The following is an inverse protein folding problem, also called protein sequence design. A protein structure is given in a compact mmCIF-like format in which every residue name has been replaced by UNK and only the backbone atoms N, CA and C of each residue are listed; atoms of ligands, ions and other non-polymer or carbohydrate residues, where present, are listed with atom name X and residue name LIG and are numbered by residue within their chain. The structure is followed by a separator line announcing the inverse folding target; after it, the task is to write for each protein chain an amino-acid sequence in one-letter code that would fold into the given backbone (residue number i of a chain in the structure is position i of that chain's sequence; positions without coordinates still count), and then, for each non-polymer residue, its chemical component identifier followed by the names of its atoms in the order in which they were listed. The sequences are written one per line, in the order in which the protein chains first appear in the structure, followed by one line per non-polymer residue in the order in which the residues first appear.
data_IF_332655488713
#
_entry.id   IF_332655488713
#
_cell.length_a   1.000
_cell.length_b   1.000
_cell.length_c   1.000
_cell.angle_alpha   90.00
_cell.angle_beta   90.00
_cell.angle_gamma   90.00
#
_symmetry.space_group_name_H-M   'P 1'
#
loop_
_entity.id
_entity.type
_entity.pdbx_description
1 polymer ?
#
# COMPACT_ATOMS: atom_id res chain seq x y z
N UNK A 1 18.69 -11.50 -4.54
CA UNK A 1 18.11 -10.57 -4.16
C UNK A 1 16.37 -10.44 -3.72
N UNK A 2 16.19 -10.99 -5.15
CA UNK A 2 14.79 -11.44 -5.24
C UNK A 2 14.02 -12.45 -3.84
N UNK A 3 14.82 -13.41 -3.65
CA UNK A 3 14.41 -14.61 -3.28
C UNK A 3 14.31 -14.14 -1.78
N UNK A 4 15.34 -13.32 -1.08
CA UNK A 4 14.95 -12.62 0.29
C UNK A 4 13.44 -12.26 0.60
N UNK A 5 13.49 -10.72 -0.68
CA UNK A 5 12.24 -10.24 -0.61
C UNK A 5 11.21 -11.05 -0.63
N UNK A 6 10.66 -11.84 -1.27
CA UNK A 6 9.93 -12.42 -1.71
C UNK A 6 9.51 -13.65 -0.12
N UNK A 7 10.00 -13.79 0.55
CA UNK A 7 10.27 -14.73 1.85
C UNK A 7 9.87 -13.83 2.84
N UNK A 8 10.04 -12.60 2.51
CA UNK A 8 9.98 -11.95 3.63
C UNK A 8 8.18 -11.41 3.30
N UNK A 9 7.86 -11.24 2.33
CA UNK A 9 6.30 -11.07 1.56
C UNK A 9 5.72 -12.33 2.19
N UNK A 10 6.43 -13.66 2.17
CA UNK A 10 5.60 -14.56 2.48
C UNK A 10 5.41 -14.98 4.06
N UNK A 11 6.32 -14.52 4.61
CA UNK A 11 6.44 -14.34 6.33
C UNK A 11 5.47 -13.70 6.77
N UNK A 12 5.23 -12.25 5.83
CA UNK A 12 4.40 -11.39 6.61
C UNK A 12 3.16 -11.68 6.52
N UNK A 13 2.71 -12.41 5.09
CA UNK A 13 1.57 -12.87 4.84
C UNK A 13 0.94 -13.81 5.87
N UNK A 14 2.14 -15.19 6.20
CA UNK A 14 1.61 -16.12 7.23
C UNK A 14 1.40 -15.93 8.33
N UNK A 15 2.40 -14.80 8.97
CA UNK A 15 1.91 -14.21 9.98
C UNK A 15 0.60 -13.27 10.12
N UNK A 16 0.39 -12.72 9.32
CA UNK A 16 -1.08 -12.25 9.84
C UNK A 16 -2.49 -13.39 9.24
N UNK A 17 -2.28 -14.86 8.85
CA UNK A 17 -2.90 -15.70 9.04
C UNK A 17 -2.67 -16.26 10.67
N UNK A 18 -1.91 -16.50 10.63
CA UNK A 18 -1.25 -17.10 12.19
C UNK A 18 -2.94 -17.12 13.39
N UNK A 19 -3.35 -16.12 13.79
CA UNK A 19 -4.10 -16.19 14.71
C UNK A 19 -5.22 -16.20 14.49
N UNK A 20 -5.49 -16.49 13.02
CA UNK A 20 -7.12 -16.92 12.72
C UNK A 20 -7.10 -18.24 12.23
N UNK A 21 -5.75 -19.17 12.41
CA UNK A 21 -5.81 -20.31 12.23
C UNK A 21 -6.74 -21.38 13.21
N UNK A 22 -7.46 -20.97 14.19
CA UNK A 22 -8.26 -21.33 14.53
C UNK A 22 -9.61 -21.36 14.68
N UNK A 23 -9.85 -20.48 13.85
CA UNK A 23 -11.60 -20.03 13.52
C UNK A 23 -11.55 -20.47 12.43
N UNK A 24 -13.23 -20.92 11.51
CA UNK A 24 -14.06 -21.44 10.48
C UNK A 24 -12.95 -20.33 9.02
N UNK A 25 -12.52 -19.15 8.96
CA UNK A 25 -11.64 -18.82 8.27
C UNK A 25 -10.64 -19.58 7.92
N UNK A 26 -10.17 -20.67 8.63
CA UNK A 26 -8.91 -21.51 7.96
C UNK A 26 -9.82 -22.30 6.88
N UNK A 27 -10.49 -22.87 6.25
CA UNK A 27 -11.15 -23.22 5.65
C UNK A 27 -11.09 -22.40 3.86
N UNK A 28 -10.65 -21.10 4.16
CA UNK A 28 -10.57 -20.17 2.82
C UNK A 28 -9.06 -19.98 2.84
N UNK A 29 -8.07 -20.71 3.21
CA UNK A 29 -7.14 -20.12 3.25
C UNK A 29 -6.42 -18.71 3.58
N UNK A 30 -5.91 -18.28 2.09
CA UNK A 30 -5.38 -17.08 2.70
C UNK A 30 -6.32 -15.91 2.83
N UNK A 31 -7.33 -16.12 2.94
CA UNK A 31 -8.76 -14.83 2.92
C UNK A 31 -8.15 -13.80 4.05
N UNK A 32 -7.59 -14.48 5.23
CA UNK A 32 -7.21 -13.30 5.91
C UNK A 32 -6.12 -12.03 5.61
N UNK A 33 -4.96 -12.66 4.85
CA UNK A 33 -4.00 -11.62 4.49
C UNK A 33 -4.88 -11.20 3.27
N UNK A 34 -5.59 -11.26 2.63
CA UNK A 34 -5.97 -10.95 1.66
C UNK A 34 -6.90 -9.94 2.35
N UNK A 35 -7.60 -9.98 2.66
CA UNK A 35 -8.70 -9.14 3.85
C UNK A 35 -7.90 -7.85 4.45
N UNK A 36 -6.50 -8.00 5.64
CA UNK A 36 -5.70 -6.86 6.07
C UNK A 36 -5.06 -6.32 4.71
N UNK A 37 -5.08 -7.12 3.29
CA UNK A 37 -4.52 -6.09 2.16
C UNK A 37 -5.12 -5.13 2.09
N UNK A 38 -6.76 -5.69 1.52
CA UNK A 38 -7.82 -4.56 1.38
C UNK A 38 -8.09 -3.31 1.84
N UNK A 39 -7.79 -3.61 3.34
CA UNK A 39 -8.18 -2.93 4.47
C UNK A 39 -6.81 -1.52 4.23
N UNK A 40 -5.85 -2.13 4.15
CA UNK A 40 -5.14 -1.35 3.85
C UNK A 40 -4.81 -0.46 2.38
N UNK A 41 -5.13 -1.12 1.66
CA UNK A 41 -5.63 -0.48 0.72
C UNK A 41 -6.42 0.80 0.62
N UNK A 42 -7.62 0.50 1.58
CA UNK A 42 -8.59 1.31 1.67
C UNK A 42 -8.51 2.55 2.43
N UNK A 43 -7.44 2.22 3.65
CA UNK A 43 -6.70 3.44 4.55
C UNK A 43 -6.14 4.28 3.64
N UNK A 44 -5.15 3.59 2.54
CA UNK A 44 -4.43 4.18 1.50
C UNK A 44 -5.23 5.54 0.62
N UNK A 45 -6.24 4.74 0.51
CA UNK A 45 -7.38 5.92 -0.31
C UNK A 45 -7.94 7.21 0.46
N UNK A 46 -7.65 6.96 2.01
CA UNK A 46 -8.69 8.52 2.69
C UNK A 46 -7.67 9.24 2.80
N UNK A 47 -6.55 9.37 2.37
CA UNK A 47 -5.79 10.81 2.55
C UNK A 47 -5.38 11.45 1.40
N UNK A 48 -6.03 10.83 0.16
CA UNK A 48 -6.13 10.86 -1.34
C UNK A 48 -7.37 11.75 -1.26
N UNK A 49 -8.71 10.73 -1.11
CA UNK A 49 -10.16 10.59 -1.34
C UNK A 49 -10.80 11.93 -0.46
N UNK A 50 -10.09 11.93 0.71
CA UNK A 50 -10.90 13.09 1.94
C UNK A 50 -11.01 14.25 1.08
N UNK A 51 -9.32 14.82 0.99
CA UNK A 51 -9.30 16.01 0.45
C UNK A 51 -10.75 16.73 -0.40
N UNK A 52 -10.43 15.57 -1.65
CA UNK A 52 -11.45 15.86 -3.18
C UNK A 52 -13.27 16.23 -2.27
N UNK A 53 -13.34 15.42 -1.79
CA UNK A 53 -14.70 15.63 -0.73
C UNK A 53 -15.09 17.24 -0.11
N UNK A 54 -13.66 17.74 0.34
CA UNK A 54 -13.32 18.93 0.95
C UNK A 54 -14.23 20.28 -0.38
N UNK A 55 -15.12 20.82 -0.03
CA UNK A 55 -15.45 22.00 -1.13
C UNK A 55 -14.44 22.84 -0.86
N UNK A 56 -14.49 23.50 -2.32
CA UNK A 56 -13.29 24.54 -2.75
C UNK A 56 -13.98 25.85 -3.06
N UNK A 57 -13.24 26.59 -2.36
CA UNK A 57 -13.96 27.94 -3.58
C UNK A 57 -14.16 28.49 -4.86
N UNK A 58 -15.11 28.57 -5.38
CA UNK A 58 -14.90 28.87 -7.22
C UNK A 58 -14.35 29.90 -7.20
N UNK A 59 -13.35 29.98 -8.35
CA UNK A 59 -12.49 31.05 -8.83
C UNK A 59 -13.20 32.07 -9.67
N UNK A 60 -13.69 32.83 -9.51
CA UNK A 60 -14.68 33.71 -10.04
C UNK A 60 -13.87 34.91 -10.85
N UNK A 61 -14.27 35.79 -11.88
CA UNK A 61 -14.23 37.19 -11.85
C UNK A 61 -14.83 38.14 -11.72
N UNK A 62 -14.73 39.76 -11.74
CA UNK A 62 -15.83 40.35 -11.13
C UNK A 62 -16.72 40.40 -12.08
N UNK A 63 -15.90 40.03 -13.56
CA UNK A 63 -17.10 40.26 -14.91
C UNK A 63 -18.13 39.40 -14.76
N UNK A 64 -17.51 37.76 -14.26
CA UNK A 64 -18.89 36.78 -14.21
C UNK A 64 -19.75 36.96 -13.35
N UNK A 65 -19.32 37.75 -12.05
CA UNK A 65 -20.46 38.20 -11.60
C UNK A 65 -21.52 39.03 -11.89
N UNK A 66 -20.97 39.74 -12.72
CA UNK A 66 -22.15 41.20 -13.77
C UNK A 66 -22.73 40.50 -14.51
N UNK A 67 -21.91 39.83 -15.27
CA UNK A 67 -22.76 38.87 -15.92
C UNK A 67 -23.90 37.48 -15.21
N UNK A 68 -23.94 37.26 -14.17
CA UNK A 68 -24.56 36.43 -13.39
C UNK A 68 -24.15 35.07 -13.88
N UNK A 69 -22.76 34.86 -14.59
CA UNK A 69 -22.25 33.66 -14.86
C UNK A 69 -21.41 32.70 -13.97
N UNK A 70 -21.99 32.20 -12.85
CA UNK A 70 -21.70 31.51 -11.70
C UNK A 70 -22.39 30.94 -11.62
N UNK A 71 -21.84 29.52 -11.44
CA UNK A 71 -21.85 28.26 -10.83
C UNK A 71 -23.11 28.17 -10.20
N UNK A 72 -23.06 28.98 -8.96
CA UNK A 72 -23.85 28.88 -7.45
C UNK A 72 -24.18 30.30 -7.38
N UNK A 73 -25.12 31.01 -7.35
CA UNK A 73 -25.37 32.77 -7.14
C UNK A 73 -25.18 33.17 -5.85
N UNK A 74 -25.31 31.69 -4.80
CA UNK A 74 -25.18 32.30 -3.07
C UNK A 74 -23.56 31.42 -3.24
N UNK A 75 -22.70 31.27 -3.83
CA UNK A 75 -21.22 30.13 -3.53
C UNK A 75 -20.24 30.60 -2.51
N UNK A 76 -19.57 29.96 -2.05
CA UNK A 76 -18.09 30.06 -2.01
C UNK A 76 -17.23 30.13 -3.17
N UNK A 77 -16.59 31.71 -3.00
CA UNK A 77 -16.07 31.74 -4.25
C UNK A 77 -14.82 32.52 -3.74
N UNK A 78 -13.97 32.82 -4.71
CA UNK A 78 -12.29 33.45 -4.73
C UNK A 78 -12.14 34.46 -5.70
N UNK A 79 -12.00 35.34 -5.45
CA UNK A 79 -11.41 36.70 -6.39
C UNK A 79 -10.21 37.32 -5.94
N UNK A 80 -9.62 37.62 -7.22
CA UNK A 80 -8.32 38.53 -7.49
C UNK A 80 -8.41 39.60 -8.09
N UNK A 81 -7.44 40.58 -7.11
CA UNK A 81 -8.35 42.21 -7.24
C UNK A 81 -7.12 42.95 -6.87
N UNK A 82 -6.97 44.24 -6.70
CA UNK A 82 -6.89 45.59 -5.61
C UNK A 82 -7.78 46.16 -4.82
N UNK A 83 -7.20 45.45 -3.73
CA UNK A 83 -8.36 46.25 -2.09
C UNK A 83 -8.18 47.26 -2.63
N UNK A 84 -9.55 48.25 -1.98
CA UNK A 84 -9.07 49.76 -1.56
C UNK A 84 -10.08 49.77 -0.36
N UNK A 85 -10.00 50.16 0.63
CA UNK A 85 -10.93 50.52 1.60
C UNK A 85 -12.03 51.60 1.87
N UNK A 86 -12.79 51.49 2.20
CA UNK A 86 -13.96 52.09 2.43
C UNK A 86 -14.21 52.44 3.31
N UNK A 87 -14.18 54.16 3.30
CA UNK A 87 -14.50 55.03 4.55
C UNK A 87 -16.10 54.71 5.08
N UNK A 88 -16.77 54.76 4.64
CA UNK A 88 -17.86 54.47 4.64
C UNK A 88 -19.12 53.27 4.18
N UNK A 89 -19.85 52.87 4.96
CA UNK A 89 -20.64 51.49 4.53
C UNK A 89 -21.40 51.51 3.77
N UNK A 90 -21.15 50.73 2.09
CA UNK A 90 -22.06 51.17 1.13
C UNK A 90 -23.53 50.31 0.99
N UNK A 91 -23.46 49.44 2.29
CA UNK A 91 -24.60 49.02 2.67
C UNK A 91 -25.58 49.50 4.10
N UNK A 92 -24.97 50.50 4.60
CA UNK A 92 -25.91 50.73 5.89
C UNK A 92 -25.58 49.75 7.20
N UNK A 93 -25.03 48.49 6.65
CA UNK A 93 -24.46 47.34 7.28
C UNK A 93 -23.21 47.98 8.65
N UNK A 94 -22.81 47.49 9.93
CA UNK A 94 -22.32 47.50 10.30
C UNK A 94 -20.89 46.66 9.80
N UNK A 95 -19.58 47.42 9.90
CA UNK A 95 -18.62 46.07 9.11
C UNK A 95 -17.32 47.00 8.77
N UNK A 96 -16.36 46.26 8.62
CA UNK A 96 -15.54 46.82 7.47
C UNK A 96 -15.32 46.61 6.35
N UNK A 97 -15.76 47.82 5.23
CA UNK A 97 -15.87 47.36 3.79
C UNK A 97 -14.94 47.44 2.48
N UNK A 98 -14.46 47.18 1.57
CA UNK A 98 -13.42 47.21 1.05
C UNK A 98 -14.08 47.62 -0.67
N UNK A 99 -13.34 48.14 -1.79
CA UNK A 99 -13.40 47.70 -3.06
C UNK A 99 -12.71 46.65 -3.44
N UNK A 100 -12.97 45.53 -4.06
CA UNK A 100 -11.96 44.86 -4.68
C UNK A 100 -12.58 45.08 -6.28
N UNK A 101 -11.01 46.07 -6.74
CA UNK A 101 -11.03 45.81 -8.12
C UNK A 101 -10.65 44.72 -8.74
N UNK A 102 -11.29 44.16 -10.15
CA UNK A 102 -10.66 43.00 -10.41
C UNK A 102 -9.45 43.10 -10.65
N UNK A 103 -8.50 42.20 -11.12
CA UNK A 103 -7.20 42.39 -11.82
C UNK A 103 -7.38 42.43 -13.47
N UNK A 104 -8.50 41.96 -13.91
CA UNK A 104 -8.18 41.61 -15.37
C UNK A 104 -9.49 42.58 -15.90
N UNK A 105 -9.89 43.41 -15.32
CA UNK A 105 -10.72 44.83 -15.80
C UNK A 105 -10.93 45.54 -14.78
N UNK A 106 -10.02 46.14 -14.98
CA UNK A 106 -10.17 47.26 -13.68
C UNK A 106 -10.94 48.43 -12.99
N UNK A 107 -11.83 47.86 -14.29
CA UNK A 107 -13.38 49.05 -14.73
C UNK A 107 -14.38 48.53 -14.10
N UNK A 108 -14.25 47.18 -13.03
CA UNK A 108 -14.87 46.69 -12.18
C UNK A 108 -14.44 46.18 -10.93
N UNK A 109 -15.79 46.38 -9.96
CA UNK A 109 -15.12 45.90 -8.57
C UNK A 109 -16.50 45.49 -7.78
N UNK A 110 -16.28 44.81 -7.18
CA UNK A 110 -17.52 44.29 -6.26
C UNK A 110 -17.05 44.83 -4.43
N UNK A 111 -18.20 44.75 -3.61
CA UNK A 111 -17.88 45.17 -2.32
C UNK A 111 -17.37 44.13 -1.78
N UNK A 112 -16.45 44.45 -0.75
CA UNK A 112 -16.15 43.44 0.16
C UNK A 112 -16.64 43.79 1.75
N UNK A 113 -16.99 42.77 2.38
CA UNK A 113 -17.36 42.94 3.98
C UNK A 113 -16.29 42.00 4.95
N UNK A 114 -16.02 42.63 5.83
CA UNK A 114 -15.35 41.83 7.13
C UNK A 114 -15.60 42.32 8.20
N UNK A 115 -15.67 41.50 9.58
CA UNK A 115 -15.58 42.34 10.83
C UNK A 115 -14.38 42.73 11.16
N UNK A 116 -13.37 42.27 10.84
CA UNK A 116 -12.13 43.15 11.10
C UNK A 116 -11.76 44.17 9.77
N UNK A 117 -10.87 45.11 10.37
CA UNK A 117 -10.51 46.11 9.34
C UNK A 117 -9.82 45.60 8.27
N UNK A 118 -10.37 46.23 6.96
CA UNK A 118 -9.69 46.03 5.44
C UNK A 118 -8.87 47.09 5.18
N UNK A 119 -7.86 46.59 4.65
CA UNK A 119 -6.49 46.92 4.83
C UNK A 119 -6.32 47.40 2.90
N UNK A 120 -5.72 48.63 2.41
CA UNK A 120 -5.40 48.71 1.16
C UNK A 120 -4.41 47.36 0.68
N UNK A 121 -5.01 46.94 -0.33
CA UNK A 121 -3.73 45.89 -1.01
C UNK A 121 -3.93 46.12 -2.31
N UNK A 122 -2.07 46.36 -3.22
CA UNK A 122 -2.12 46.53 -4.46
C UNK A 122 -2.69 45.28 -5.60
N UNK A 123 -2.14 44.09 -4.78
CA UNK A 123 -3.07 43.07 -5.41
C UNK A 123 -2.90 41.85 -4.14
N UNK A 124 -4.24 41.52 -3.61
CA UNK A 124 -4.92 40.37 -3.08
C UNK A 124 -5.83 39.41 -3.88
N UNK A 125 -5.73 37.86 -2.87
CA UNK A 125 -6.78 37.26 -3.21
C UNK A 125 -7.54 37.17 -1.93
N UNK A 126 -9.51 37.36 -2.60
CA UNK A 126 -9.97 37.21 -1.43
C UNK A 126 -11.21 36.48 -1.61
N UNK A 127 -11.28 35.60 -0.42
CA UNK A 127 -11.76 34.02 -0.44
C UNK A 127 -12.91 34.56 0.83
N UNK A 128 -13.93 33.97 0.25
CA UNK A 128 -15.15 34.70 0.99
C UNK A 128 -16.44 33.78 0.36
N UNK A 129 -18.05 33.91 1.00
CA UNK A 129 -19.20 33.92 0.41
C UNK A 129 -19.95 35.00 -0.30
N UNK A 130 -20.74 34.96 -1.63
CA UNK A 130 -21.32 36.27 -2.03
C UNK A 130 -22.23 36.04 -1.80
N UNK A 131 -23.04 37.05 -0.95
CA UNK A 131 -24.21 37.38 -1.10
C UNK A 131 -24.85 38.28 -1.27
N UNK A 132 -26.68 38.15 -0.93
CA UNK A 132 -27.61 38.98 -1.83
C UNK A 132 -27.20 40.69 -0.65
N UNK A 133 -26.74 41.65 -0.89
CA UNK A 133 -26.90 42.67 -0.63
C UNK A 133 -27.45 44.18 -1.40
N UNK A 134 -28.04 44.81 -1.29
CA UNK A 134 -28.36 46.38 -1.87
C UNK A 134 -26.65 47.24 -1.92
N UNK A 135 -25.73 47.41 -2.80
CA UNK A 135 -24.74 48.19 -2.56
C UNK A 135 -25.07 50.16 -3.07
N UNK A 136 -25.03 50.84 -2.44
CA UNK A 136 -25.09 52.35 -2.51
C UNK A 136 -23.82 52.86 -2.32
N UNK A 137 -23.14 53.49 -3.45
CA UNK A 137 -22.08 54.27 -3.01
C UNK A 137 -22.72 55.57 -3.49
N UNK A 138 -22.89 56.41 -2.37
CA UNK A 138 -23.21 57.95 -2.80
C UNK A 138 -22.02 58.90 -2.58
N UNK A 139 -20.83 58.45 -2.37
CA UNK A 139 -19.52 59.46 -2.43
C UNK A 139 -18.69 59.31 -3.40
N UNK A 140 -18.09 60.29 -3.90
CA UNK A 140 -16.73 59.72 -4.94
C UNK A 140 -15.93 58.73 -4.59
N UNK A 141 -15.76 58.06 -5.16
CA UNK A 141 -14.89 56.22 -4.86
C UNK A 141 -13.18 56.95 -4.82
N UNK A 142 -12.77 56.65 -3.82
CA UNK A 142 -11.42 57.00 -3.53
C UNK A 142 -10.20 56.77 -4.99
N UNK A 143 -9.58 58.22 -4.94
CA UNK A 143 -8.75 57.66 -6.11
C UNK A 143 -7.97 56.43 -6.49
N UNK A 144 -7.84 56.27 -5.89
CA UNK A 144 -6.88 54.81 -5.41
C UNK A 144 -7.82 53.61 -6.24
N UNK A 145 -9.37 53.62 -5.94
CA UNK A 145 -10.28 52.34 -6.85
C UNK A 145 -10.17 52.90 -8.73
N UNK A 146 -10.05 54.37 -8.81
CA UNK A 146 -10.19 54.47 -10.28
C UNK A 146 -9.43 54.51 -11.20
N UNK A 147 -9.47 54.24 -12.52
CA UNK A 147 -7.82 54.03 -13.42
C UNK A 147 -8.42 54.67 -14.89
N UNK A 148 -7.28 55.69 -14.43
CA UNK A 148 -7.04 57.26 -15.31
C UNK A 148 -8.19 57.82 -14.93
N UNK A 149 -8.47 58.43 -13.90
CA UNK A 149 -9.64 58.99 -13.21
C UNK A 149 -11.28 58.75 -13.68
N UNK A 150 -11.56 57.67 -14.24
CA UNK A 150 -12.50 56.65 -14.85
C UNK A 150 -12.83 56.21 -13.20
N UNK A 151 -14.33 56.02 -12.52
CA UNK A 151 -14.60 54.94 -11.91
C UNK A 151 -15.31 53.61 -11.98
N UNK A 152 -14.67 52.58 -11.44
CA UNK A 152 -15.04 51.60 -11.99
C UNK A 152 -16.64 50.78 -11.29
N UNK A 153 -17.42 50.45 -12.54
CA UNK A 153 -18.62 50.28 -11.87
C UNK A 153 -18.92 49.18 -11.01
N UNK A 154 -19.60 48.98 -9.56
CA UNK A 154 -19.99 48.82 -8.84
C UNK A 154 -21.48 47.44 -9.13
N UNK A 155 -20.70 45.84 -8.48
CA UNK A 155 -22.01 45.15 -8.60
C UNK A 155 -22.58 45.88 -7.48
N UNK A 156 -23.97 45.97 -7.96
CA UNK A 156 -24.98 46.69 -6.96
C UNK A 156 -25.76 45.84 -5.95
N UNK A 157 -26.07 44.30 -6.73
CA UNK A 157 -26.78 43.19 -5.78
C UNK A 157 -26.47 42.12 -4.89
N UNK A 158 -24.76 42.89 -5.19
CA UNK A 158 -24.07 41.49 -4.41
C UNK A 158 -22.90 42.24 -3.87
N UNK A 159 -22.33 41.60 -2.50
CA UNK A 159 -21.06 41.47 -1.67
C UNK A 159 -20.90 40.14 -1.24
N UNK A 160 -19.26 40.42 -1.32
CA UNK A 160 -18.55 38.99 -0.64
C UNK A 160 -18.29 39.21 0.55
N UNK A 161 -19.18 38.65 1.76
CA UNK A 161 -18.40 38.14 3.25
C UNK A 161 -17.02 37.79 3.31
N UNK A 162 -16.13 37.84 3.55
CA UNK A 162 -14.85 37.28 3.57
C UNK A 162 -15.00 36.15 5.10
N UNK A 163 -14.50 35.36 4.60
CA UNK A 163 -14.35 34.39 5.66
C UNK A 163 -13.30 34.83 6.77
N UNK A 164 -13.63 34.32 7.75
CA UNK A 164 -12.79 34.98 9.05
C UNK A 164 -11.29 34.40 9.25
N UNK A 165 -11.30 33.25 8.96
CA UNK A 165 -10.43 32.01 8.59
C UNK A 165 -9.95 31.64 6.87
N UNK A 166 -9.13 32.07 7.06
CA UNK A 166 -8.61 31.43 5.76
C UNK A 166 -8.14 30.29 5.12
N UNK A 167 -9.29 29.32 5.05
CA UNK A 167 -9.18 27.90 5.04
C UNK A 167 -7.90 27.54 3.65
N UNK A 168 -7.06 26.62 4.07
CA UNK A 168 -5.85 25.97 3.31
C UNK A 168 -6.42 25.56 1.72
N UNK A 169 -6.02 25.81 1.18
CA UNK A 169 -5.95 25.21 -0.55
C UNK A 169 -5.66 23.56 0.27
N UNK A 170 -6.19 22.67 -0.81
CA UNK A 170 -6.28 21.54 -0.42
C UNK A 170 -5.15 20.72 -0.11
N UNK A 171 -4.67 20.65 0.73
CA UNK A 171 -3.49 20.21 1.39
C UNK A 171 -3.23 18.21 0.99
N UNK A 172 -2.82 17.53 0.24
CA UNK A 172 -3.47 16.19 -0.15
C UNK A 172 -1.93 15.37 0.78
N UNK A 173 -2.25 14.26 1.78
CA UNK A 173 -1.59 14.30 2.42
C UNK A 173 -0.75 12.71 1.65
N UNK A 174 -0.27 12.96 0.63
CA UNK A 174 -0.20 11.55 -0.36
C UNK A 174 1.03 10.85 0.37
N UNK A 175 2.27 11.33 1.02
CA UNK A 175 3.49 10.80 1.65
C UNK A 175 2.22 9.69 2.70
N UNK A 176 1.60 10.23 3.52
CA UNK A 176 0.55 9.14 4.08
C UNK A 176 0.35 7.81 3.90
N UNK A 177 -0.18 7.61 2.59
CA UNK A 177 -0.65 6.78 1.72
C UNK A 177 0.46 5.68 1.58
N UNK A 178 2.14 5.97 0.66
CA UNK A 178 2.44 4.94 0.92
C UNK A 178 2.83 4.20 1.76
N UNK A 179 3.31 3.81 3.08
CA UNK A 179 3.40 2.71 4.02
C UNK A 179 2.11 1.72 3.43
N UNK A 180 1.07 2.16 3.91
CA UNK A 180 -0.24 1.24 3.86
C UNK A 180 -0.16 0.48 2.41
N UNK A 181 -0.04 1.22 1.04
CA UNK A 181 0.17 0.72 -0.10
C UNK A 181 1.32 -0.04 -0.20
N UNK A 182 2.57 -0.07 0.02
CA UNK A 182 3.79 -1.16 -0.19
C UNK A 182 3.14 -2.19 0.65
N UNK A 183 3.18 -2.26 1.80
CA UNK A 183 3.20 -3.02 2.72
C UNK A 183 1.37 -4.15 2.33
N UNK A 184 0.34 -3.10 1.64
CA UNK A 184 -0.30 -4.62 0.91
C UNK A 184 -0.13 -4.84 -0.41
N UNK A 185 0.70 -4.31 -0.98
CA UNK A 185 1.31 -5.12 -2.66
C UNK A 185 2.69 -6.31 -1.19
N UNK A 186 2.90 -5.93 -0.57
CA UNK A 186 4.21 -7.36 -0.43
C UNK A 186 3.32 -8.32 0.45
N UNK A 187 1.94 -7.99 0.92
CA UNK A 187 1.50 -8.94 1.37
C UNK A 187 0.30 -10.27 0.54
N UNK A 188 0.23 -9.18 -0.65
CA UNK A 188 -0.53 -9.64 -1.38
C UNK A 188 0.68 -10.40 -2.72
N UNK A 189 1.81 -9.70 -2.81
CA UNK A 189 2.55 -11.00 -3.40
C UNK A 189 3.02 -11.66 -2.50
N UNK A 190 2.93 -11.82 -1.37
CA UNK A 190 3.06 -13.16 0.02
C UNK A 190 2.59 -14.01 -0.54
N UNK A 191 0.99 -13.55 -0.65
CA UNK A 191 -0.13 -14.76 -1.04
C UNK A 191 -0.07 -15.34 -1.83
N UNK A 192 0.10 -14.69 -3.48
CA UNK A 192 0.32 -14.94 -4.48
C UNK A 192 1.86 -15.73 -4.78
N UNK A 193 2.79 -15.36 -4.16
CA UNK A 193 3.85 -16.35 -4.58
C UNK A 193 4.01 -17.33 -3.50
N UNK A 194 3.08 -17.34 -2.65
CA UNK A 194 2.77 -18.51 -1.61
C UNK A 194 4.38 -19.02 -1.02
N UNK A 195 5.25 -17.93 -0.56
CA UNK A 195 6.43 -18.53 -0.43
C UNK A 195 6.84 -18.98 0.59
N UNK A 196 7.23 -20.30 0.72
CA UNK A 196 7.60 -21.46 1.69
C UNK A 196 8.52 -20.91 2.87
N UNK A 197 8.14 -21.31 4.23
CA UNK A 197 8.82 -20.57 5.05
C UNK A 197 9.01 -22.07 5.71
N UNK A 198 10.66 -22.56 5.60
CA UNK A 198 11.09 -23.66 6.84
C UNK A 198 11.25 -23.36 8.12
N UNK A 199 10.31 -24.16 8.93
CA UNK A 199 10.73 -24.00 10.18
C UNK A 199 10.92 -25.17 11.05
N UNK A 200 12.36 -25.34 12.11
CA UNK A 200 12.41 -26.33 12.76
C UNK A 200 12.06 -26.67 13.60
N UNK A 201 11.90 -28.24 13.41
CA UNK A 201 10.64 -28.51 14.95
C UNK A 201 11.77 -30.01 15.57
N UNK A 202 11.68 -30.23 16.62
CA UNK A 202 12.56 -30.78 17.08
C UNK A 202 11.29 -32.42 17.96
N UNK A 203 9.95 -32.18 16.91
CA UNK A 203 9.26 -33.39 17.11
C UNK A 203 9.94 -34.44 16.44
N UNK A 204 10.06 -35.06 16.75
CA UNK A 204 10.41 -36.73 15.74
C UNK A 204 9.78 -37.68 16.52
N UNK A 205 8.91 -38.78 15.46
CA UNK A 205 8.53 -39.81 16.60
C UNK A 205 9.63 -40.69 16.34
N UNK A 206 10.19 -41.22 17.64
CA UNK A 206 11.32 -41.81 17.86
C UNK A 206 10.93 -43.81 17.56
N UNK A 207 9.27 -44.09 17.50
CA UNK A 207 9.22 -44.92 16.85
C UNK A 207 9.27 -45.45 15.56
N UNK A 208 9.81 -44.36 14.94
CA UNK A 208 9.53 -44.02 13.59
C UNK A 208 10.97 -45.72 12.82
N UNK A 209 10.70 -46.96 11.94
CA UNK A 209 11.61 -47.60 11.55
C UNK A 209 12.21 -47.17 10.41
N UNK A 210 13.59 -47.32 10.35
CA UNK A 210 14.45 -46.30 9.90
C UNK A 210 13.87 -47.44 8.00
N UNK A 211 14.40 -46.33 7.01
CA UNK A 211 14.12 -47.00 5.55
C UNK A 211 14.90 -47.92 5.65
N UNK A 212 14.24 -49.24 5.12
CA UNK A 212 14.52 -50.54 4.18
C UNK A 212 15.61 -50.25 3.01
N UNK A 213 16.89 -51.20 2.49
CA UNK A 213 17.05 -50.92 1.85
C UNK A 213 16.40 -51.38 0.73
N UNK A 214 16.60 -50.42 -0.66
CA UNK A 214 15.72 -50.81 -1.44
C UNK A 214 14.07 -49.96 -1.61
N UNK A 215 14.00 -49.83 -0.33
CA UNK A 215 12.52 -49.09 -0.06
C UNK A 215 12.73 -47.62 -0.69
N UNK A 216 11.67 -46.84 -0.98
CA UNK A 216 11.53 -45.86 -2.51
C UNK A 216 10.74 -45.14 -1.62
N UNK A 217 11.13 -43.68 -1.45
CA UNK A 217 10.46 -42.70 -0.59
C UNK A 217 10.15 -41.62 -2.07
N UNK A 218 9.10 -41.24 -2.59
CA UNK A 218 8.95 -40.06 -3.32
C UNK A 218 8.88 -38.72 -2.51
N UNK A 219 9.39 -38.05 -2.27
CA UNK A 219 9.40 -36.23 -2.31
C UNK A 219 9.58 -35.60 -3.26
N UNK A 220 8.94 -34.24 -2.90
CA UNK A 220 9.12 -32.56 -3.38
C UNK A 220 10.85 -32.22 -2.96
N UNK A 221 11.13 -31.48 -3.55
CA UNK A 221 12.64 -30.64 -3.36
C UNK A 221 12.62 -29.58 -3.75
N UNK A 222 13.16 -28.67 -2.89
CA UNK A 222 13.67 -27.33 -3.59
C UNK A 222 15.52 -27.27 -3.20
N UNK A 223 16.14 -26.36 -3.24
CA UNK A 223 17.13 -26.48 -3.06
C UNK A 223 18.07 -27.03 -5.10
N UNK A 224 19.33 -27.56 -4.11
CA UNK A 224 20.49 -28.41 -4.86
C UNK A 224 20.38 -29.82 -4.25
N UNK A 225 20.44 -30.84 -5.59
CA UNK A 225 20.74 -32.32 -5.75
C UNK A 225 21.93 -32.27 -6.96
N UNK A 226 23.15 -33.04 -6.79
CA UNK A 226 24.21 -32.65 -7.45
C UNK A 226 23.91 -31.37 -8.64
N UNK A 227 23.90 -31.56 -9.88
CA UNK A 227 23.69 -30.24 -10.62
C UNK A 227 22.67 -29.59 -11.20
N UNK A 228 21.77 -30.43 -10.08
CA UNK A 228 19.90 -30.31 -10.78
C UNK A 228 19.67 -29.01 -9.57
N UNK A 229 19.15 -28.02 -9.74
CA UNK A 229 18.90 -26.69 -8.83
C UNK A 229 17.61 -26.44 -8.94
N UNK A 230 16.64 -26.55 -7.66
CA UNK A 230 15.11 -25.97 -7.96
C UNK A 230 14.65 -25.03 -7.03
N UNK A 231 14.34 -24.31 -7.57
CA UNK A 231 13.64 -23.03 -5.99
C UNK A 231 12.54 -23.84 -5.34
N UNK A 232 12.41 -23.10 -4.37
CA UNK A 232 11.61 -23.88 -3.25
C UNK A 232 9.95 -23.54 -3.77
N UNK A 233 9.68 -22.22 -4.46
CA UNK A 233 8.59 -22.33 -4.87
C UNK A 233 7.59 -22.84 -6.22
N UNK A 234 9.09 -23.74 -6.74
CA UNK A 234 8.29 -24.62 -7.84
C UNK A 234 9.20 -25.77 -7.48
N UNK A 235 9.04 -26.84 -6.23
CA UNK A 235 9.87 -27.62 -6.19
C UNK A 235 9.26 -29.15 -7.54
N UNK A 236 11.12 -29.55 -7.45
CA UNK A 236 10.91 -30.95 -8.13
C UNK A 236 10.63 -31.70 -7.36
N UNK A 237 10.37 -32.66 -8.09
CA UNK A 237 10.15 -34.59 -7.78
C UNK A 237 11.50 -34.98 -7.29
N UNK A 238 11.78 -35.72 -6.34
CA UNK A 238 12.73 -36.59 -5.90
C UNK A 238 12.19 -37.67 -5.56
N UNK A 239 13.36 -39.10 -5.24
CA UNK A 239 13.24 -40.33 -5.26
C UNK A 239 14.34 -40.40 -4.25
N UNK A 240 14.01 -40.80 -2.75
CA UNK A 240 15.07 -41.01 -1.48
C UNK A 240 15.08 -42.67 -1.46
N UNK A 241 16.15 -43.31 -1.77
CA UNK A 241 16.13 -44.53 -1.91
C UNK A 241 17.35 -44.94 -1.36
N UNK A 242 17.17 -46.11 -0.44
CA UNK A 242 18.45 -46.82 0.60
C UNK A 242 19.10 -47.62 0.01
N UNK A 243 20.46 -47.62 -0.55
CA UNK A 243 21.18 -48.63 -1.35
C UNK A 243 22.51 -49.34 -0.35
N UNK A 244 22.52 -50.79 -0.76
CA UNK A 244 23.91 -50.94 0.20
C UNK A 244 25.15 -50.98 -0.50
N UNK A 245 25.73 -50.22 0.11
CA UNK A 245 27.13 -50.22 0.15
C UNK A 245 28.31 -51.03 0.46
N UNK A 246 29.80 -50.80 0.45
CA UNK A 246 30.86 -51.47 1.35
C UNK A 246 31.08 -51.42 2.63
N UNK A 247 30.40 -50.21 2.70
CA UNK A 247 30.79 -49.76 4.63
C UNK A 247 29.21 -49.50 5.23
N UNK A 248 28.07 -49.87 4.38
CA UNK A 248 26.76 -50.35 5.06
C UNK A 248 25.62 -49.51 3.96
N UNK A 249 24.19 -49.50 4.57
CA UNK A 249 23.40 -48.83 4.01
C UNK A 249 23.46 -47.27 3.75
N UNK A 250 23.25 -46.64 2.67
CA UNK A 250 23.68 -45.50 2.19
C UNK A 250 22.39 -44.53 1.56
N UNK A 251 21.87 -43.23 2.12
CA UNK A 251 20.90 -43.12 1.35
C UNK A 251 21.43 -41.99 0.41
N UNK A 252 20.12 -42.03 -1.18
CA UNK A 252 20.20 -41.64 -2.16
C UNK A 252 19.54 -40.38 -2.45
N UNK A 253 19.32 -39.32 -3.22
CA UNK A 253 18.89 -38.79 -3.38
C UNK A 253 18.43 -38.59 -5.23
N UNK A 254 17.51 -38.69 -5.97
CA UNK A 254 17.42 -38.95 -7.29
C UNK A 254 16.72 -37.94 -7.54
N UNK A 255 16.89 -36.45 -8.46
CA UNK A 255 15.53 -36.14 -9.12
C UNK A 255 15.09 -36.44 -10.10
N UNK A 256 13.65 -36.35 -10.43
CA UNK A 256 13.12 -37.07 -11.35
C UNK A 256 12.97 -35.86 -12.23
N UNK A 257 12.82 -36.49 -13.83
CA UNK A 257 12.75 -35.89 -14.85
C UNK A 257 11.54 -35.22 -14.72
N UNK A 258 11.13 -33.71 -15.07
CA UNK A 258 9.75 -33.24 -15.19
C UNK A 258 9.26 -33.79 -16.46
N UNK A 259 10.19 -33.76 -17.78
CA UNK A 259 9.43 -33.66 -19.44
C UNK A 259 9.27 -35.48 -19.70
N UNK A 260 9.39 -36.40 -18.10
CA UNK A 260 9.11 -38.06 -18.91
C UNK A 260 10.87 -38.77 -19.28
N UNK A 261 11.86 -37.75 -19.21
CA UNK A 261 12.92 -38.04 -19.53
C UNK A 261 13.76 -38.80 -18.65
N UNK A 262 14.89 -39.09 -19.22
CA UNK A 262 16.03 -40.25 -18.25
C UNK A 262 15.92 -39.32 -17.36
N UNK A 263 15.45 -39.71 -16.36
CA UNK A 263 16.08 -39.31 -14.65
C UNK A 263 17.92 -38.87 -14.52
N UNK A 264 18.25 -38.27 -13.75
CA UNK A 264 19.20 -37.68 -13.22
C UNK A 264 19.80 -38.31 -12.63
N UNK A 265 21.44 -38.81 -12.35
CA UNK A 265 22.02 -40.16 -11.36
C UNK A 265 21.66 -39.79 -10.62
N UNK A 266 21.23 -40.98 -9.39
CA UNK A 266 21.34 -40.75 -8.00
C UNK A 266 22.68 -40.40 -7.53
N UNK A 267 22.17 -39.28 -6.26
CA UNK A 267 23.59 -38.54 -5.70
C UNK A 267 23.52 -38.69 -4.09
N UNK A 268 24.49 -39.60 -3.98
CA UNK A 268 24.84 -39.76 -2.21
C UNK A 268 24.37 -38.71 -1.62
N UNK A 269 23.60 -38.67 -0.41
CA UNK A 269 23.40 -37.93 0.82
C UNK A 269 24.08 -39.07 1.93
N UNK A 270 25.43 -38.56 1.85
CA UNK A 270 26.21 -38.86 3.06
C UNK A 270 28.25 -38.52 2.54
N UNK A 271 28.63 -38.89 3.45
CA UNK A 271 29.88 -38.31 3.34
C UNK A 271 30.81 -37.82 4.58
N UNK A 272 32.01 -37.26 4.64
CA UNK A 272 32.56 -36.41 5.85
C UNK A 272 31.63 -35.54 7.10
N UNK A 273 31.02 -35.36 6.44
CA UNK A 273 29.79 -34.27 6.87
C UNK A 273 28.55 -34.50 6.45
N UNK A 274 27.74 -34.72 7.25
CA UNK A 274 26.11 -34.80 6.46
C UNK A 274 25.28 -34.13 7.89
N UNK A 275 24.44 -32.91 7.57
CA UNK A 275 23.76 -32.69 8.34
C UNK A 275 22.58 -32.33 8.33
N UNK A 276 20.95 -32.87 9.01
CA UNK A 276 19.73 -32.78 8.99
C UNK A 276 19.09 -32.17 9.57
N UNK A 277 18.11 -30.82 9.05
CA UNK A 277 17.09 -30.14 10.19
C UNK A 277 16.05 -30.30 9.77
N UNK A 278 15.37 -31.29 10.99
CA UNK A 278 13.84 -31.92 10.65
C UNK A 278 12.77 -30.49 11.44
N UNK A 279 11.83 -30.37 10.30
CA UNK A 279 10.99 -29.13 10.20
C UNK A 279 9.67 -29.78 9.84
N UNK A 280 9.09 -28.49 9.71
CA UNK A 280 7.86 -27.89 8.95
C UNK A 280 8.11 -27.08 7.62
N UNK A 281 7.15 -27.13 6.13
CA UNK A 281 7.45 -26.47 5.49
C UNK A 281 6.00 -25.46 5.49
N UNK A 282 5.96 -24.27 5.98
CA UNK A 282 4.95 -23.59 5.66
C UNK A 282 4.63 -22.81 4.43
N UNK A 283 3.41 -23.04 3.80
CA UNK A 283 3.05 -21.97 2.46
C UNK A 283 1.87 -21.40 2.95
N UNK A 284 0.96 -20.48 2.62
CA UNK A 284 0.15 -19.67 3.19
C UNK A 284 -1.06 -20.59 2.93
N UNK A 285 -1.26 -21.95 1.92
CA UNK A 285 -2.42 -22.96 1.85
C UNK A 285 -2.25 -24.03 3.09
N UNK A 286 -1.41 -24.21 3.40
CA UNK A 286 -0.74 -25.75 3.90
C UNK A 286 0.48 -25.61 4.52
N UNK A 287 1.00 -26.38 5.60
CA UNK A 287 2.26 -27.00 6.18
C UNK A 287 2.13 -28.68 5.86
N UNK A 288 3.49 -28.69 5.29
CA UNK A 288 3.87 -29.80 4.55
C UNK A 288 5.08 -30.13 5.99
N UNK A 289 5.07 -31.42 5.70
CA UNK A 289 6.52 -31.97 6.53
C UNK A 289 7.65 -32.02 5.75
N UNK A 290 8.95 -31.34 6.69
CA UNK A 290 10.12 -31.26 6.04
C UNK A 290 11.52 -31.51 6.32
N UNK A 291 12.08 -31.83 5.68
CA UNK A 291 13.39 -32.53 6.37
C UNK A 291 14.83 -31.24 5.63
N UNK A 292 15.20 -30.44 5.77
CA UNK A 292 16.32 -29.94 5.00
C UNK A 292 18.09 -30.81 5.64
N UNK A 293 18.52 -31.50 4.44
CA UNK A 293 19.32 -31.88 4.18
C UNK A 293 20.60 -30.63 3.49
N UNK A 294 22.00 -30.71 4.39
CA UNK A 294 23.40 -30.58 3.96
C UNK A 294 24.60 -31.53 3.88
N UNK A 295 24.98 -31.79 2.95
CA UNK A 295 26.47 -32.18 2.45
C UNK A 295 27.02 -31.64 1.47
N UNK A 296 27.70 -32.65 0.72
CA UNK A 296 28.84 -31.80 -0.15
C UNK A 296 28.11 -31.80 -1.84
N UNK A 297 27.40 -33.00 -2.11
CA UNK A 297 26.39 -32.74 -3.30
C UNK A 297 25.19 -32.48 -2.92
N UNK A 298 24.08 -32.73 -1.76
CA UNK A 298 23.13 -31.97 -1.32
C UNK A 298 22.38 -31.08 -0.73
N UNK A 299 22.29 -29.82 -0.84
CA UNK A 299 21.87 -28.77 0.00
C UNK A 299 20.56 -28.61 -0.22
N UNK A 300 19.26 -29.37 0.34
CA UNK A 300 18.01 -29.10 -0.02
C UNK A 300 17.16 -29.50 0.96
N UNK A 301 15.87 -28.80 1.05
CA UNK A 301 14.97 -29.09 1.61
C UNK A 301 14.14 -30.44 1.14
N UNK A 302 13.60 -31.20 1.25
CA UNK A 302 12.93 -32.20 0.98
C UNK A 302 11.03 -31.84 1.68
N UNK A 303 10.42 -32.47 0.88
CA UNK A 303 9.17 -32.29 1.42
C UNK A 303 8.28 -33.73 1.37
N UNK A 304 7.50 -33.82 2.53
CA UNK A 304 7.03 -35.13 2.55
C UNK A 304 5.60 -35.37 2.49
N UNK A 305 5.34 -36.27 1.90
CA UNK A 305 3.25 -36.40 2.48
C UNK A 305 2.99 -36.62 3.39
N UNK A 306 4.06 -37.27 4.77
CA UNK A 306 3.33 -37.86 5.86
C UNK A 306 5.05 -37.14 6.74
N UNK A 307 4.33 -37.12 8.56
CA UNK A 307 6.01 -36.85 8.88
C UNK A 307 6.60 -38.12 9.12
N UNK A 308 5.69 -39.87 9.24
CA UNK A 308 6.01 -41.03 9.10
C UNK A 308 7.17 -41.14 7.95
N UNK A 309 7.12 -40.50 7.01
CA UNK A 309 7.93 -41.00 5.93
C UNK A 309 9.06 -39.70 6.35
N UNK A 310 9.09 -38.13 6.20
CA UNK A 310 10.22 -37.71 7.16
C UNK A 310 11.09 -38.25 7.79
N UNK A 311 10.24 -38.68 9.04
CA UNK A 311 11.60 -39.48 10.50
C UNK A 311 11.84 -40.60 10.02
N UNK A 312 11.14 -41.33 9.33
CA UNK A 312 12.23 -42.30 9.00
C UNK A 312 13.09 -42.03 8.03
N UNK A 313 13.36 -41.55 7.29
CA UNK A 313 14.59 -40.54 6.14
C UNK A 313 15.64 -39.75 7.30
N UNK A 314 14.87 -39.04 8.16
CA UNK A 314 15.95 -38.27 8.96
C UNK A 314 16.47 -39.21 9.83
N UNK A 315 16.12 -40.28 10.31
CA UNK A 315 16.52 -41.33 11.22
C UNK A 315 18.00 -41.70 10.41
N UNK A 316 18.32 -41.39 9.35
CA UNK A 316 19.21 -42.27 8.00
C UNK A 316 20.03 -40.55 8.43
N UNK A 317 19.55 -39.68 8.74
CA UNK A 317 20.98 -38.45 8.80
C UNK A 317 21.53 -38.23 9.59
N UNK A 318 22.57 -37.24 10.34
CA UNK A 318 23.15 -37.02 11.42
C UNK A 318 21.84 -35.50 11.62
N UNK A 319 21.21 -35.82 12.29
CA UNK A 319 19.78 -34.53 12.59
C UNK A 319 20.62 -33.79 13.87
N UNK A 320 20.62 -32.72 13.57
CA UNK A 320 21.26 -31.65 14.60
C UNK A 320 19.75 -31.77 15.57
N UNK A 321 19.54 -31.74 16.64
CA UNK A 321 19.11 -32.00 17.55
C UNK A 321 19.11 -30.32 18.60
#
# INVERSE_FOLDING_TARGET
MTGRILATCGWLAWQLGRPFGATALRRVGSAPAVLVALLLLGAAAVPIVAPLLDPQPEDVTVQQLFDAATTHPEGWIRLRGRVVALRQSPTGERGSFALLVDADNPLRAIVLRRTAPLLDAELAQATGFLTSATVVVEDELPIAATVAGTPPRIVADRIVALDPVVKPERSVAWPLAIPPVILALAILLGVRAGYPVFRPTTEIDVLATPLGVGERVPTAYGGRIGANRRPMTDPGGALLLVRRGPTGNFLTAQPLADDGGVAPAPVLIGGSWTSGRIGAMHTVTETVPALEVRSELVDATFLFARNTERDRVAALVTVDR
#
